data_IF_945059512544
#
_entry.id   IF_945059512544
#
_cell.length_a   1.000
_cell.length_b   1.000
_cell.length_c   1.000
_cell.angle_alpha   90.00
_cell.angle_beta   90.00
_cell.angle_gamma   90.00
#
_symmetry.space_group_name_H-M   'P 1'
#
loop_
_entity.id
_entity.type
_entity.pdbx_description
1 polymer ?
#
# COMPACT_ATOMS: atom_id res chain seq x y z
N UNK A 1 -2.03 -8.90 18.22
CA UNK A 1 -1.66 -7.84 18.30
C UNK A 1 -2.43 -6.46 17.52
N UNK A 2 -1.84 -5.47 18.32
CA UNK A 2 -2.63 -4.35 18.35
C UNK A 2 -2.06 -3.14 17.70
N UNK A 3 -2.07 -2.66 16.12
CA UNK A 3 -1.14 -1.49 15.94
C UNK A 3 -2.16 -0.16 16.34
N UNK A 4 -1.16 0.77 17.11
CA UNK A 4 -1.37 2.29 17.29
C UNK A 4 -1.09 2.98 15.75
N UNK A 5 -2.07 3.48 15.52
CA UNK A 5 -1.60 4.35 14.32
C UNK A 5 -0.92 5.66 14.99
N UNK A 6 0.05 6.48 14.16
CA UNK A 6 0.92 7.31 14.51
C UNK A 6 0.46 8.86 13.34
N UNK A 7 -0.47 8.34 12.66
CA UNK A 7 -0.59 9.66 11.75
C UNK A 7 -1.86 8.78 10.62
N UNK A 8 -1.89 9.33 9.56
CA UNK A 8 -2.26 9.82 8.30
C UNK A 8 -1.73 9.98 7.00
N UNK A 9 -1.88 9.48 5.91
CA UNK A 9 -1.05 9.99 4.68
C UNK A 9 -2.48 10.62 3.98
N UNK A 10 -2.39 12.06 3.22
CA UNK A 10 -3.25 12.93 2.79
C UNK A 10 -2.53 12.62 1.16
N UNK A 11 -3.29 12.67 0.14
CA UNK A 11 -3.25 12.91 -1.01
C UNK A 11 -4.40 12.58 -2.08
N UNK A 12 -4.06 13.44 -3.19
CA UNK A 12 -5.49 13.40 -4.45
C UNK A 12 -5.61 12.46 -4.44
N UNK A 13 -5.21 11.10 -4.55
CA UNK A 13 -5.91 9.76 -5.14
C UNK A 13 -7.10 9.52 -4.13
N UNK A 14 -8.34 9.85 -4.47
CA UNK A 14 -9.89 9.29 -3.82
C UNK A 14 -10.08 7.73 -4.39
N UNK A 15 -9.34 7.50 -4.83
CA UNK A 15 -10.08 6.34 -5.55
C UNK A 15 -8.28 5.51 -5.24
N UNK A 16 -8.65 3.92 -5.17
CA UNK A 16 -7.31 3.34 -4.77
C UNK A 16 -6.65 2.76 -6.36
N UNK A 17 -7.98 2.40 -7.45
CA UNK A 17 -7.56 2.71 -8.85
C UNK A 17 -6.56 3.68 -9.37
N UNK A 18 -6.65 5.12 -8.96
CA UNK A 18 -6.08 5.86 -9.50
C UNK A 18 -4.29 6.04 -8.49
N UNK A 19 -4.44 5.30 -7.95
CA UNK A 19 -3.00 4.93 -7.47
C UNK A 19 -1.93 4.27 -8.53
N UNK A 20 -1.07 5.23 -8.97
CA UNK A 20 -0.17 4.66 -9.73
C UNK A 20 1.13 4.01 -9.57
N UNK A 21 1.87 3.11 -9.84
CA UNK A 21 2.63 1.66 -9.62
C UNK A 21 3.68 2.35 -8.45
N UNK A 22 4.40 3.91 -9.07
CA UNK A 22 5.62 4.56 -8.58
C UNK A 22 4.73 5.58 -7.37
N UNK A 23 3.31 5.49 -6.78
CA UNK A 23 3.16 6.40 -6.09
C UNK A 23 2.73 7.65 -6.54
N UNK A 24 2.04 8.60 -6.10
CA UNK A 24 1.63 10.06 -5.86
C UNK A 24 2.09 11.18 -5.21
N UNK A 25 2.76 12.39 -5.45
CA UNK A 25 3.30 13.38 -4.13
C UNK A 25 2.05 13.24 -2.97
N UNK A 26 2.69 12.89 -2.14
CA UNK A 26 1.48 13.13 -1.11
C UNK A 26 2.10 13.67 0.32
N UNK A 27 1.58 13.74 1.56
CA UNK A 27 1.83 14.49 2.76
C UNK A 27 1.90 13.48 4.07
N UNK A 28 2.66 13.13 4.92
CA UNK A 28 2.48 12.56 6.18
C UNK A 28 1.92 13.10 7.10
N UNK A 29 1.00 12.63 7.42
CA UNK A 29 0.36 14.03 9.04
C UNK A 29 0.47 13.42 10.18
N UNK A 30 1.27 13.40 11.11
CA UNK A 30 1.30 13.08 12.31
C UNK A 30 0.76 13.43 13.58
N UNK A 31 0.12 12.63 14.32
CA UNK A 31 -0.79 12.92 15.11
C UNK A 31 -0.04 13.82 16.42
N UNK A 32 -0.54 15.08 16.87
CA UNK A 32 0.63 16.31 17.34
C UNK A 32 1.23 15.12 18.69
N UNK A 33 0.74 14.23 19.61
CA UNK A 33 1.59 13.54 20.12
C UNK A 33 2.98 12.84 19.96
N UNK A 34 3.13 12.37 18.83
CA UNK A 34 4.40 12.00 17.72
C UNK A 34 5.18 12.75 17.53
N UNK A 35 4.91 14.29 17.45
CA UNK A 35 5.83 15.40 17.00
C UNK A 35 7.25 15.49 17.25
N UNK A 36 7.27 14.90 18.50
CA UNK A 36 8.93 15.31 19.41
C UNK A 36 9.34 13.91 18.55
N UNK A 37 8.86 13.12 18.53
CA UNK A 37 9.84 11.88 17.33
C UNK A 37 10.43 12.62 15.95
N UNK A 38 10.24 13.16 15.38
CA UNK A 38 10.07 14.14 13.92
C UNK A 38 12.05 15.01 14.28
N UNK A 39 12.35 15.08 15.75
CA UNK A 39 13.67 15.71 15.75
C UNK A 39 15.13 14.77 14.70
N UNK A 40 15.53 16.48 14.08
CA UNK A 40 16.55 15.52 13.05
C UNK A 40 15.72 14.75 12.11
N UNK A 41 15.08 14.42 11.52
CA UNK A 41 14.57 13.68 10.58
C UNK A 41 14.87 14.62 9.33
N UNK A 42 14.88 16.30 9.44
CA UNK A 42 15.65 17.04 8.27
C UNK A 42 16.66 16.49 7.29
N UNK A 43 17.44 15.59 8.51
CA UNK A 43 18.71 15.76 7.92
C UNK A 43 18.69 14.52 6.98
N UNK A 44 17.84 13.21 6.66
CA UNK A 44 17.98 12.82 5.88
C UNK A 44 16.56 13.13 4.37
N UNK A 45 16.81 12.52 3.65
CA UNK A 45 16.70 12.73 1.82
C UNK A 45 15.67 11.37 1.75
N UNK A 46 15.72 10.69 2.47
CA UNK A 46 14.69 9.71 1.88
C UNK A 46 14.30 9.24 3.69
N UNK A 47 12.92 8.43 3.51
CA UNK A 47 12.70 7.62 4.90
C UNK A 47 11.93 6.25 4.08
N UNK A 48 11.85 5.09 4.81
CA UNK A 48 10.59 4.09 4.98
C UNK A 48 9.55 4.78 5.52
N UNK A 49 7.93 4.74 4.65
CA UNK A 49 7.24 4.85 5.27
C UNK A 49 6.39 3.36 5.46
N UNK A 50 5.81 2.96 6.21
CA UNK A 50 4.86 1.92 6.56
C UNK A 50 3.79 2.46 7.01
N UNK A 51 2.76 2.06 6.18
CA UNK A 51 1.35 2.55 6.03
C UNK A 51 0.01 1.05 6.13
N UNK A 52 -0.90 1.24 6.72
CA UNK A 52 -1.60 0.85 6.88
C UNK A 52 -2.96 0.16 5.99
N UNK A 53 -3.24 -0.58 4.91
CA UNK A 53 -3.92 0.13 3.68
C UNK A 53 -5.46 -0.84 3.89
N UNK A 54 -6.18 0.06 4.56
CA UNK A 54 -7.41 -0.21 5.54
C UNK A 54 -8.85 -0.64 4.80
N UNK A 55 -8.96 -0.28 3.23
CA UNK A 55 -9.73 -1.05 2.64
C UNK A 55 -9.32 -1.81 1.65
N UNK A 56 -8.67 -3.27 2.33
CA UNK A 56 -8.55 -3.82 1.42
C UNK A 56 -9.00 -5.48 2.19
N UNK A 57 -9.02 -6.52 1.33
CA UNK A 57 -9.39 -7.82 1.35
C UNK A 57 -8.01 -8.48 2.40
N UNK A 58 -8.61 -9.30 3.13
CA UNK A 58 -7.14 -9.75 4.59
C UNK A 58 -7.17 -11.42 4.26
N UNK A 59 -8.26 -11.95 3.54
CA UNK A 59 -8.60 -13.20 3.77
C UNK A 59 -8.12 -13.74 2.39
N UNK A 60 -7.56 -13.42 1.55
CA UNK A 60 -7.55 -12.93 -0.05
C UNK A 60 -5.63 -13.39 0.46
N UNK A 61 -5.20 -15.18 -0.33
CA UNK A 61 -4.16 -15.89 -0.12
C UNK A 61 -3.64 -16.21 -1.50
N UNK A 62 -4.13 -15.32 -2.63
CA UNK A 62 -3.73 -15.59 -3.90
C UNK A 62 -4.16 -14.46 -5.05
N UNK A 63 -3.25 -13.90 -6.16
CA UNK A 63 -3.96 -12.75 -6.58
C UNK A 63 -3.54 -13.29 -8.10
N UNK A 64 -4.27 -12.63 -9.34
CA UNK A 64 -3.25 -11.99 -10.09
C UNK A 64 -2.63 -10.58 -10.58
N UNK A 65 -1.55 -10.42 -10.20
CA UNK A 65 -0.94 -9.61 -10.20
C UNK A 65 -1.67 -8.24 -11.39
N UNK A 66 -1.73 -6.65 -11.06
CA UNK A 66 -2.23 -5.93 -12.57
C UNK A 66 -1.56 -5.90 -13.60
N UNK A 67 -0.68 -6.26 -13.60
CA UNK A 67 0.33 -6.38 -14.96
C UNK A 67 0.22 -7.73 -15.81
N UNK A 68 -0.25 -8.98 -15.14
CA UNK A 68 -0.42 -10.21 -15.99
C UNK A 68 -1.65 -10.09 -15.73
N UNK A 69 -2.91 -9.73 -15.82
CA UNK A 69 -4.29 -9.99 -16.06
C UNK A 69 -4.20 -10.09 -17.28
N UNK A 70 -5.20 -10.87 -17.79
CA UNK A 70 -6.12 -11.22 -19.02
C UNK A 70 -6.80 -9.77 -19.89
N UNK A 71 -6.56 -9.62 -21.11
CA UNK A 71 -6.97 -8.56 -21.35
C UNK A 71 -8.68 -9.03 -21.59
N UNK A 72 -9.50 -7.78 -21.95
CA UNK A 72 -10.98 -8.07 -22.54
C UNK A 72 -10.92 -9.18 -23.40
N UNK A 73 -11.89 -10.16 -23.21
CA UNK A 73 -11.85 -10.80 -24.26
C UNK A 73 -10.68 -12.14 -24.21
N UNK A 74 -9.96 -12.06 -23.50
CA UNK A 74 -9.03 -13.36 -23.40
C UNK A 74 -9.11 -14.40 -22.12
N UNK A 75 -8.36 -15.51 -22.31
CA UNK A 75 -9.20 -15.96 -20.65
C UNK A 75 -7.66 -16.15 -19.75
N UNK A 76 -7.70 -15.98 -18.76
CA UNK A 76 -6.84 -16.16 -17.77
C UNK A 76 -5.69 -16.99 -17.77
N UNK A 77 -4.15 -16.58 -18.11
CA UNK A 77 -3.47 -17.39 -17.78
C UNK A 77 -3.26 -18.29 -16.23
N UNK A 78 -3.83 -19.44 -15.91
CA UNK A 78 -3.51 -19.94 -14.94
C UNK A 78 -2.07 -19.78 -14.00
N UNK A 79 -1.00 -19.96 -15.26
CA UNK A 79 0.39 -19.75 -14.39
C UNK A 79 0.32 -18.14 -13.66
N UNK A 80 -0.36 -17.47 -14.24
CA UNK A 80 -0.18 -15.89 -13.29
C UNK A 80 -1.06 -15.93 -12.34
N UNK A 81 -1.43 -16.97 -11.52
CA UNK A 81 -1.72 -16.57 -10.06
C UNK A 81 -0.44 -16.83 -8.89
N UNK A 82 -0.68 -16.14 -8.62
CA UNK A 82 0.17 -16.09 -7.37
C UNK A 82 -0.19 -15.77 -5.87
N UNK A 83 0.76 -16.81 -4.78
CA UNK A 83 0.20 -16.21 -3.38
C UNK A 83 0.69 -14.82 -2.98
N UNK A 84 0.29 -14.19 -2.59
CA UNK A 84 0.00 -13.07 -1.87
C UNK A 84 1.87 -12.51 -1.14
N UNK A 85 1.92 -13.32 -0.71
CA UNK A 85 3.64 -13.59 -0.30
C UNK A 85 4.92 -13.30 -1.55
N UNK A 86 4.34 -13.68 -2.70
CA UNK A 86 5.63 -13.82 -3.40
C UNK A 86 4.93 -12.62 -4.29
N UNK A 87 4.41 -11.59 -4.29
CA UNK A 87 3.79 -10.30 -5.06
C UNK A 87 3.78 -9.26 -3.97
N UNK A 88 3.58 -7.70 -4.61
CA UNK A 88 3.48 -7.14 -3.99
C UNK A 88 1.69 -6.50 -3.81
N UNK A 89 0.88 -7.01 -3.36
CA UNK A 89 -0.62 -7.23 -3.34
C UNK A 89 -0.86 -6.62 -2.76
N UNK A 90 -1.84 -5.63 -2.57
CA UNK A 90 -2.05 -4.76 -1.57
C UNK A 90 -3.11 -5.80 -0.26
N UNK A 91 -4.02 -6.70 -1.34
CA UNK A 91 -4.79 -7.52 -0.59
C UNK A 91 -4.12 -8.43 -0.16
N UNK A 92 -4.06 -8.42 1.29
CA UNK A 92 -3.05 -10.02 1.66
C UNK A 92 -3.57 -9.39 3.74
N UNK A 93 -2.95 -10.62 4.56
CA UNK A 93 -3.08 -10.72 6.28
C UNK A 93 -3.56 -9.24 6.74
N UNK A 94 -2.05 -8.87 6.64
CA UNK A 94 -1.47 -7.58 6.75
C UNK A 94 -1.02 -6.78 5.91
N UNK A 95 -1.87 -6.33 5.56
CA UNK A 95 -1.85 -5.06 4.92
C UNK A 95 -1.09 -3.69 4.51
#
# INVERSE_FOLDING_TARGET
>A
MELKPIGRVVNACLDRKSMTTLGVPSRVELLPEYTPALLHLDKHTHIWVLGWLGEVERDVLQVIPRGLKAKPGEEPDPRNLHGVFAVRSPARPNP
#
